data_IF_099014488084
#
_entry.id   IF_099014488084
#
_cell.length_a   1.000
_cell.length_b   1.000
_cell.length_c   1.000
_cell.angle_alpha   90.00
_cell.angle_beta   90.00
_cell.angle_gamma   90.00
#
_symmetry.space_group_name_H-M   'P 1'
#
loop_
_entity.id
_entity.type
_entity.pdbx_description
1 polymer ?
#
# COMPACT_ATOMS: atom_id res chain seq x y z
N UNK A 1 9.73 -27.80 -13.76
CA UNK A 1 8.83 -27.78 -12.94
C UNK A 1 8.78 -28.19 -11.50
N UNK A 2 9.77 -28.68 -11.08
CA UNK A 2 9.75 -28.92 -9.04
C UNK A 2 10.61 -28.09 -8.58
N UNK A 3 11.92 -27.74 -9.32
CA UNK A 3 12.81 -26.85 -8.89
C UNK A 3 12.45 -24.91 -8.39
N UNK A 4 11.62 -24.71 -9.69
CA UNK A 4 10.99 -23.31 -10.02
C UNK A 4 10.13 -23.28 -8.41
N UNK A 5 9.06 -24.53 -8.10
CA UNK A 5 8.09 -24.54 -7.33
C UNK A 5 8.46 -24.44 -5.99
N UNK A 6 9.18 -25.70 -5.59
CA UNK A 6 10.11 -25.47 -4.37
C UNK A 6 11.04 -24.04 -4.15
N UNK A 7 11.17 -23.37 -5.33
CA UNK A 7 11.98 -21.73 -4.88
C UNK A 7 11.20 -21.32 -4.93
N UNK A 8 9.90 -20.50 -5.28
CA UNK A 8 8.82 -20.14 -5.06
C UNK A 8 7.93 -20.60 -3.54
N UNK A 9 7.93 -21.32 -2.68
CA UNK A 9 7.53 -21.76 -2.27
C UNK A 9 9.03 -21.37 -0.45
N UNK A 10 10.24 -21.77 -0.95
CA UNK A 10 11.20 -20.84 -0.28
C UNK A 10 11.36 -19.39 0.10
N UNK A 11 10.59 -18.55 -1.24
CA UNK A 11 10.54 -17.42 -0.96
C UNK A 11 9.36 -16.96 -0.41
N UNK A 12 8.14 -17.70 -0.78
CA UNK A 12 7.03 -16.95 0.16
C UNK A 12 7.22 -17.54 1.73
N UNK A 13 8.13 -18.59 2.30
CA UNK A 13 8.19 -18.99 3.51
C UNK A 13 9.52 -18.09 4.06
N UNK A 14 10.40 -17.27 3.25
CA UNK A 14 10.78 -16.54 4.19
C UNK A 14 10.43 -14.99 3.94
N UNK A 15 9.26 -15.11 3.68
CA UNK A 15 8.16 -13.42 3.17
C UNK A 15 7.38 -13.62 3.97
N UNK A 16 7.24 -14.58 5.39
CA UNK A 16 6.27 -14.97 6.00
C UNK A 16 5.04 -14.99 5.61
N UNK A 17 4.43 -15.65 4.42
CA UNK A 17 3.78 -15.79 3.92
C UNK A 17 3.14 -17.35 3.44
N UNK A 18 3.93 -17.93 4.19
CA UNK A 18 3.39 -19.17 4.20
C UNK A 18 4.40 -20.09 5.62
N UNK A 19 3.85 -21.36 5.95
CA UNK A 19 4.57 -22.03 7.14
C UNK A 19 4.08 -23.80 6.39
N UNK A 20 5.10 -24.37 6.99
CA UNK A 20 4.52 -25.87 6.45
C UNK A 20 5.00 -26.82 8.39
N UNK A 21 4.35 -27.55 8.21
CA UNK A 21 4.07 -28.38 9.17
C UNK A 21 4.94 -29.79 8.64
N UNK A 22 5.54 -30.96 9.11
CA UNK A 22 6.05 -31.33 8.75
C UNK A 22 5.09 -32.96 8.78
N UNK A 23 5.05 -33.69 7.57
CA UNK A 23 3.81 -34.46 6.96
C UNK A 23 2.55 -34.46 7.22
N UNK A 24 2.15 -33.33 7.57
CA UNK A 24 1.22 -32.32 7.82
C UNK A 24 0.70 -31.56 6.08
N UNK A 25 1.41 -30.31 5.79
CA UNK A 25 1.32 -29.69 4.47
C UNK A 25 1.89 -28.22 4.73
N UNK A 26 1.72 -27.77 3.78
CA UNK A 26 2.12 -26.35 3.91
C UNK A 26 0.84 -24.91 3.36
N UNK A 27 0.73 -24.68 4.69
CA UNK A 27 -0.48 -23.49 5.10
C UNK A 27 0.14 -21.98 4.51
N UNK A 28 -0.87 -21.11 4.30
CA UNK A 28 -1.01 -19.78 4.64
C UNK A 28 -0.62 -19.10 6.16
N UNK A 29 0.22 -18.03 6.03
CA UNK A 29 -0.29 -17.27 7.19
C UNK A 29 -1.43 -16.39 7.49
N UNK A 30 -1.91 -16.42 9.06
CA UNK A 30 -2.60 -15.21 9.48
C UNK A 30 -1.85 -14.00 8.91
N UNK A 31 -2.53 -12.63 9.09
CA UNK A 31 -2.05 -11.09 9.04
C UNK A 31 -1.28 -11.39 10.55
N UNK A 32 0.01 -10.58 10.31
CA UNK A 32 0.53 -10.00 11.82
C UNK A 32 0.06 -8.78 11.63
N UNK A 33 -1.20 -8.34 12.87
CA UNK A 33 -1.72 -7.06 12.21
C UNK A 33 -0.44 -6.05 13.44
N UNK A 34 -0.25 -6.49 14.06
CA UNK A 34 1.66 -5.60 14.82
C UNK A 34 2.49 -5.16 13.56
N UNK A 35 2.78 -6.13 12.67
CA UNK A 35 3.61 -5.87 11.79
C UNK A 35 3.14 -5.00 10.59
N UNK A 36 1.74 -5.51 10.35
CA UNK A 36 1.36 -4.52 9.26
C UNK A 36 0.81 -2.72 10.47
N UNK A 37 1.04 -2.13 11.01
CA UNK A 37 1.17 -1.05 12.07
C UNK A 37 2.61 -0.84 11.94
N UNK A 38 3.53 -1.75 12.03
CA UNK A 38 4.49 -1.54 12.06
C UNK A 38 5.25 -0.70 10.86
N UNK A 39 4.38 -1.42 9.65
CA UNK A 39 4.99 -0.91 8.04
C UNK A 39 4.38 0.12 7.86
N UNK A 40 3.15 0.03 7.96
CA UNK A 40 2.30 1.72 7.83
C UNK A 40 2.78 3.07 8.53
N UNK A 41 3.94 2.61 9.66
CA UNK A 41 4.56 3.94 10.38
C UNK A 41 5.73 4.19 9.56
N UNK A 42 6.50 3.23 9.31
CA UNK A 42 7.33 2.95 8.43
C UNK A 42 7.17 3.77 7.42
N UNK A 43 6.23 3.58 6.36
CA UNK A 43 5.93 4.44 5.09
C UNK A 43 5.00 5.45 5.61
N UNK A 44 4.26 6.13 6.37
CA UNK A 44 3.79 7.15 7.07
C UNK A 44 4.66 7.91 6.68
N UNK A 45 6.13 7.67 7.58
CA UNK A 45 7.16 8.51 7.19
C UNK A 45 8.17 8.97 6.73
N UNK A 46 8.02 7.86 5.62
CA UNK A 46 9.06 8.18 4.32
C UNK A 46 7.80 8.21 3.54
N UNK A 47 7.11 8.03 3.30
CA UNK A 47 6.06 9.21 2.33
C UNK A 47 5.88 10.46 2.28
N UNK A 48 5.84 11.13 3.79
CA UNK A 48 5.77 12.27 4.22
C UNK A 48 7.39 12.90 3.46
N UNK A 49 8.27 12.86 3.60
CA UNK A 49 9.16 13.37 3.20
C UNK A 49 9.69 12.80 1.84
N UNK A 50 9.52 11.95 0.83
CA UNK A 50 9.02 11.98 -0.31
C UNK A 50 8.35 12.92 -1.32
N UNK A 51 6.94 12.98 -0.82
CA UNK A 51 5.88 14.27 -1.34
C UNK A 51 6.29 14.99 -1.27
N UNK A 52 7.27 15.43 -0.21
CA UNK A 52 7.71 16.88 0.60
C UNK A 52 8.87 17.23 -0.45
N UNK A 53 9.93 16.01 -0.86
CA UNK A 53 10.71 16.42 -1.60
C UNK A 53 10.75 16.56 -3.28
N UNK A 54 9.46 15.77 -3.57
CA UNK A 54 8.58 16.05 -4.90
C UNK A 54 8.01 17.34 -5.41
N UNK A 55 7.19 17.55 -3.74
CA UNK A 55 6.81 19.08 -4.29
C UNK A 55 7.58 20.47 -4.30
N UNK A 56 9.37 20.16 -3.88
CA UNK A 56 10.18 21.19 -4.30
C UNK A 56 10.99 21.15 -5.45
N UNK A 57 10.36 19.91 -6.42
CA UNK A 57 11.25 20.08 -7.71
C UNK A 57 10.67 20.66 -9.07
N UNK A 58 11.47 21.48 -9.66
CA UNK A 58 10.94 22.64 -10.61
C UNK A 58 10.31 21.58 -11.59
N UNK A 59 11.02 20.17 -12.77
CA UNK A 59 10.53 20.01 -13.37
C UNK A 59 10.29 18.62 -13.50
N UNK A 60 9.31 17.54 -13.41
CA UNK A 60 8.85 16.64 -12.95
C UNK A 60 7.60 16.57 -13.71
N UNK A 61 6.93 16.98 -15.16
CA UNK A 61 5.87 16.77 -15.61
C UNK A 61 5.51 15.36 -16.16
N UNK A 62 6.87 14.89 -16.38
CA UNK A 62 6.64 13.50 -17.62
C UNK A 62 5.74 12.62 -16.08
N UNK A 63 6.66 12.68 -14.85
CA UNK A 63 6.16 11.33 -13.85
C UNK A 63 5.01 11.90 -13.08
N UNK A 64 4.62 13.22 -12.87
CA UNK A 64 3.47 13.82 -12.61
C UNK A 64 2.21 13.14 -13.34
N UNK A 65 2.02 13.11 -14.91
CA UNK A 65 1.78 12.89 -15.70
C UNK A 65 1.65 11.32 -15.48
N UNK A 66 2.59 10.60 -15.03
CA UNK A 66 1.81 8.76 -14.49
C UNK A 66 1.58 9.26 -13.57
N UNK A 67 1.07 9.76 -12.17
CA UNK A 67 0.52 10.11 -11.30
C UNK A 67 -0.84 10.02 -11.60
N UNK A 68 -1.21 11.24 -11.92
CA UNK A 68 -2.55 11.30 -12.56
C UNK A 68 -2.92 10.39 -13.40
N UNK A 69 -2.48 9.51 -14.40
CA UNK A 69 -2.75 8.39 -15.59
C UNK A 69 -2.94 7.70 -13.87
N UNK A 70 -2.08 7.01 -12.93
CA UNK A 70 -2.46 6.09 -12.02
C UNK A 70 -3.84 6.53 -11.33
N UNK A 71 -3.90 8.02 -10.68
CA UNK A 71 -5.60 8.02 -10.44
C UNK A 71 -6.65 7.90 -11.38
N UNK A 72 -6.31 8.03 -12.49
CA UNK A 72 -7.02 7.78 -13.54
C UNK A 72 -8.00 6.54 -13.62
N UNK A 73 -6.42 5.59 -13.75
CA UNK A 73 -6.56 3.79 -13.40
C UNK A 73 -7.47 3.51 -12.30
N UNK A 74 -6.98 4.20 -10.97
CA UNK A 74 -7.56 3.58 -9.85
C UNK A 74 -9.47 4.30 -9.70
N UNK A 75 -9.67 5.15 -10.64
CA UNK A 75 -11.08 5.61 -11.28
C UNK A 75 -12.01 4.23 -12.34
N UNK A 76 -11.78 4.43 -12.83
CA UNK A 76 -11.89 3.37 -13.76
C UNK A 76 -12.20 1.57 -13.46
N UNK A 77 -11.12 1.08 -12.92
CA UNK A 77 -10.69 -0.30 -11.66
C UNK A 77 -12.07 -0.12 -10.54
N UNK A 78 -11.67 1.25 -9.57
CA UNK A 78 -12.82 1.22 -8.89
C UNK A 78 -14.59 1.25 -9.19
N UNK A 79 -15.06 1.89 -10.71
CA UNK A 79 -16.16 1.45 -11.23
C UNK A 79 -16.51 0.36 -11.44
N UNK A 80 -15.98 -0.63 -11.92
CA UNK A 80 -15.68 -1.69 -11.97
C UNK A 80 -15.40 -2.99 -10.86
N UNK A 81 -15.16 -2.76 -9.82
CA UNK A 81 -15.05 -3.37 -8.86
C UNK A 81 -13.47 -4.24 -9.50
N UNK A 82 -12.57 -4.21 -9.85
CA UNK A 82 -11.17 -4.50 -10.28
C UNK A 82 -10.52 -4.58 -8.84
N UNK A 83 -10.33 -4.82 -8.20
CA UNK A 83 -9.95 -5.00 -6.91
C UNK A 83 -8.16 -5.50 -7.37
N UNK A 84 -7.66 -6.40 -8.13
CA UNK A 84 -6.00 -6.46 -8.34
C UNK A 84 -5.55 -5.30 -8.92
N UNK A 85 -6.38 -4.57 -9.94
CA UNK A 85 -6.09 -3.50 -10.86
C UNK A 85 -6.13 -2.29 -10.22
N UNK A 86 -6.96 -2.13 -9.14
CA UNK A 86 -7.20 -0.90 -8.18
C UNK A 86 -5.83 -0.82 -7.70
N UNK A 87 -5.39 -2.44 -6.92
CA UNK A 87 -4.52 -1.83 -6.08
C UNK A 87 -2.61 -2.16 -6.69
N UNK A 88 -2.49 -2.37 -8.00
CA UNK A 88 -1.93 -2.28 -8.61
C UNK A 88 -1.68 -0.71 -9.02
N UNK A 89 -3.00 -0.26 -9.83
CA UNK A 89 -2.88 1.42 -9.77
C UNK A 89 -2.22 2.49 -8.12
N UNK A 90 -2.71 2.09 -7.31
CA UNK A 90 -2.41 2.49 -6.24
C UNK A 90 -1.06 2.73 -5.66
N UNK A 91 -0.17 1.49 -5.71
CA UNK A 91 0.93 1.03 -5.69
C UNK A 91 2.18 1.80 -6.66
N UNK A 92 1.31 1.95 -7.81
CA UNK A 92 2.00 2.91 -9.17
C UNK A 92 1.89 4.35 -8.96
N UNK A 93 0.87 4.61 -7.94
CA UNK A 93 0.65 6.28 -8.13
C UNK A 93 1.83 6.24 -6.92
N UNK A 94 1.84 5.52 -5.99
CA UNK A 94 2.71 6.00 -4.18
C UNK A 94 4.13 5.89 -5.08
N UNK A 95 4.31 4.92 -5.83
CA UNK A 95 6.15 4.52 -6.28
C UNK A 95 6.80 5.77 -7.30
N UNK A 96 5.32 6.34 -8.02
CA UNK A 96 5.92 7.42 -8.70
C UNK A 96 6.72 8.27 -7.91
N UNK A 97 6.37 8.99 -6.80
CA UNK A 97 6.74 9.97 -6.08
C UNK A 97 7.86 9.45 -5.58
N UNK A 98 8.88 8.44 -5.27
CA UNK A 98 9.88 7.65 -5.08
C UNK A 98 10.72 7.76 -6.46
N UNK A 99 10.01 7.59 -7.68
CA UNK A 99 11.14 7.65 -8.82
C UNK A 99 11.00 9.17 -9.05
N UNK A 100 10.86 9.94 -8.93
CA UNK A 100 10.69 11.43 -8.76
C UNK A 100 11.67 12.26 -7.92
N UNK A 101 11.90 11.71 -6.99
CA UNK A 101 12.62 11.99 -5.91
C UNK A 101 14.25 10.64 -5.79
N UNK A 102 14.68 10.76 -6.65
CA UNK A 102 15.30 9.30 -6.87
C UNK A 102 15.81 8.36 -6.17
N UNK A 103 14.47 8.04 -5.14
CA UNK A 103 14.56 7.34 -4.31
C UNK A 103 14.04 5.61 -4.77
N UNK A 104 14.16 5.11 -5.60
CA UNK A 104 13.56 3.82 -6.16
C UNK A 104 13.81 2.24 -5.41
N UNK A 105 15.11 2.56 -4.78
CA UNK A 105 15.55 1.73 -4.05
C UNK A 105 14.93 1.51 -2.77
N UNK A 106 14.76 2.82 -2.12
CA UNK A 106 13.78 2.68 -1.01
C UNK A 106 12.52 2.05 -1.10
N UNK A 107 11.64 2.35 -1.87
CA UNK A 107 10.42 2.04 -2.86
C UNK A 107 10.99 0.14 -2.64
N UNK A 108 11.98 -0.44 -3.65
CA UNK A 108 11.93 -1.48 -3.29
C UNK A 108 12.34 -2.10 -2.05
N UNK A 109 12.81 -1.76 -1.08
CA UNK A 109 13.10 -2.32 0.52
C UNK A 109 12.23 -1.82 0.95
N UNK A 110 10.79 -1.03 0.87
CA UNK A 110 9.11 -0.96 0.94
C UNK A 110 8.59 -2.18 1.02
N UNK A 111 8.90 -2.81 0.09
CA UNK A 111 7.84 -3.95 -0.53
C UNK A 111 8.52 -4.95 0.15
N UNK A 112 9.38 -4.89 0.76
CA UNK A 112 9.84 -6.46 1.48
C UNK A 112 8.96 -6.06 2.75
N UNK A 113 8.99 -5.08 3.33
CA UNK A 113 8.43 -4.77 4.87
C UNK A 113 6.85 -4.70 5.06
N UNK A 114 6.22 -3.78 3.77
CA UNK A 114 4.84 -3.74 3.45
C UNK A 114 4.30 -5.14 3.58
N UNK A 115 4.53 -6.10 3.53
CA UNK A 115 3.72 -7.35 3.06
C UNK A 115 2.71 -7.77 3.91
N UNK A 116 2.29 -7.37 4.82
CA UNK A 116 1.38 -7.70 6.42
C UNK A 116 0.53 -6.37 5.87
N UNK A 117 1.04 -5.08 5.95
CA UNK A 117 0.16 -3.98 5.78
C UNK A 117 -0.56 -4.13 4.44
N UNK A 118 0.05 -4.40 3.30
CA UNK A 118 -0.41 -4.83 2.00
C UNK A 118 -1.30 -5.94 1.94
N UNK A 119 -1.53 -7.23 2.99
CA UNK A 119 -2.54 -7.88 3.05
C UNK A 119 -3.67 -7.67 3.82
N UNK A 120 -3.25 -6.02 4.94
CA UNK A 120 -4.90 -5.47 5.31
C UNK A 120 -5.26 -4.93 4.34
N UNK A 121 -4.51 -4.15 3.77
CA UNK A 121 -4.99 -3.27 2.51
C UNK A 121 -6.21 -3.98 1.40
N UNK A 122 -5.47 -4.97 1.17
CA UNK A 122 -6.21 -6.28 0.42
C UNK A 122 -7.68 -6.33 0.86
N UNK A 123 -7.38 -6.93 2.15
CA UNK A 123 -9.07 -6.73 3.00
C UNK A 123 -10.14 -6.01 3.70
N UNK A 124 -9.55 -4.63 3.45
CA UNK A 124 -10.31 -3.49 3.37
C UNK A 124 -10.92 -2.72 2.00
N UNK A 125 -10.15 -3.49 0.51
CA UNK A 125 -10.69 -2.94 -0.47
C UNK A 125 -11.66 -4.12 -0.69
N UNK A 126 -11.94 -5.10 -0.22
CA UNK A 126 -13.49 -5.99 0.22
C UNK A 126 -14.59 -5.70 0.53
N UNK A 127 -14.29 -4.86 1.48
CA UNK A 127 -15.69 -3.81 2.21
C UNK A 127 -16.59 -3.01 1.47
N UNK A 128 -17.17 -3.76 1.50
CA UNK A 128 -18.84 -2.59 0.89
C UNK A 128 -18.78 -1.15 1.38
N UNK A 129 -18.87 -0.69 3.06
CA UNK A 129 -18.97 0.19 3.40
C UNK A 129 -18.17 1.04 3.14
N UNK A 130 -16.58 0.72 2.97
CA UNK A 130 -15.44 1.11 2.97
C UNK A 130 -15.09 1.86 1.43
N UNK A 131 -15.89 2.59 1.01
CA UNK A 131 -15.83 2.88 -0.42
C UNK A 131 -13.88 3.36 -1.13
N UNK A 132 -13.91 2.95 -1.94
CA UNK A 132 -12.36 3.28 -2.45
C UNK A 132 -12.41 4.66 -3.14
N UNK A 133 -13.98 5.68 -3.59
CA UNK A 133 -13.22 6.81 -3.68
C UNK A 133 -12.65 7.13 -2.72
N UNK A 134 -12.23 7.41 -1.30
CA UNK A 134 -12.16 8.64 -0.43
C UNK A 134 -10.42 8.05 -0.80
N UNK A 135 -9.99 6.91 -0.77
CA UNK A 135 -8.94 6.61 -1.44
C UNK A 135 -8.39 7.69 -2.42
N UNK A 136 -8.87 7.29 -3.53
CA UNK A 136 -8.93 8.27 -4.92
C UNK A 136 -8.41 9.56 -4.52
N UNK A 137 -9.52 10.21 -4.11
CA UNK A 137 -9.91 11.68 -3.25
C UNK A 137 -8.47 11.85 -2.48
N UNK A 138 -8.27 11.30 -2.06
CA UNK A 138 -7.03 11.93 -0.83
C UNK A 138 -5.83 11.74 -1.87
N UNK A 139 -5.36 10.87 -2.74
CA UNK A 139 -4.55 10.72 -3.77
C UNK A 139 -4.45 12.02 -4.70
N UNK A 140 -5.74 12.85 -5.30
CA UNK A 140 -5.88 13.62 -5.67
C UNK A 140 -5.86 14.67 -4.59
N UNK A 141 -5.61 14.49 -3.92
CA UNK A 141 -5.56 15.78 -2.64
C UNK A 141 -3.71 16.04 -2.13
N UNK A 142 -2.75 14.68 -2.59
CA UNK A 142 -1.47 14.80 -2.25
C UNK A 142 -1.47 15.18 -3.71
N UNK A 143 -1.42 15.04 -5.00
CA UNK A 143 -1.01 14.98 -6.08
C UNK A 143 -1.53 16.57 -6.58
N UNK A 144 -2.51 17.11 -5.97
CA UNK A 144 -2.07 18.67 -5.69
C UNK A 144 -1.34 19.19 -5.61
N UNK A 145 -1.21 19.13 -4.28
CA UNK A 145 -0.23 19.64 -3.35
C UNK A 145 0.74 19.72 -3.88
N UNK A 146 1.55 18.29 -4.48
CA UNK A 146 2.87 18.49 -4.92
C UNK A 146 2.67 19.67 -6.46
N UNK A 147 1.70 19.32 -6.92
CA UNK A 147 1.80 19.97 -8.40
C UNK A 147 1.66 21.80 -7.99
N UNK A 148 1.60 21.74 -7.21
CA UNK A 148 0.95 23.32 -6.50
C UNK A 148 2.35 23.63 -5.77
N UNK A 149 3.16 22.82 -5.47
CA UNK A 149 4.45 23.50 -4.71
C UNK A 149 4.86 23.35 -3.69
N UNK A 150 3.38 22.56 -2.86
CA UNK A 150 3.23 22.86 -1.94
C UNK A 150 3.28 21.47 -0.61
N UNK A 151 4.72 21.54 -0.18
CA UNK A 151 5.58 20.57 0.50
C UNK A 151 5.24 20.14 1.81
N UNK A 152 4.14 21.44 2.68
CA UNK A 152 3.82 20.83 4.12
C UNK A 152 2.28 20.54 3.88
N UNK A 153 1.62 21.34 2.56
CA UNK A 153 0.21 20.57 1.88
C UNK A 153 0.37 18.69 1.76
N UNK A 154 1.24 18.74 1.07
CA UNK A 154 1.59 17.68 0.41
C UNK A 154 1.73 16.22 1.52
N UNK A 155 2.58 16.78 2.83
CA UNK A 155 2.95 15.73 4.01
C UNK A 155 1.64 15.55 4.57
N UNK A 156 0.89 16.62 4.99
CA UNK A 156 -0.59 16.74 5.89
C UNK A 156 -1.43 15.71 4.61
N UNK A 157 -1.73 15.81 3.48
CA UNK A 157 -2.58 14.97 2.45
C UNK A 157 -2.09 13.23 2.72
N UNK A 158 -0.43 13.10 2.67
CA UNK A 158 0.13 11.62 2.83
C UNK A 158 -0.47 11.25 3.88
N UNK A 159 -0.08 11.82 5.28
CA UNK A 159 0.12 11.53 5.92
C UNK A 159 -1.64 11.24 6.65
N UNK A 160 -2.48 11.96 6.16
CA UNK A 160 -3.72 11.99 6.26
C UNK A 160 -4.68 10.20 5.60
N UNK A 161 -3.90 10.22 4.39
CA UNK A 161 -4.13 9.51 3.50
C UNK A 161 -3.71 7.95 3.95
N UNK A 162 -2.45 7.83 4.58
CA UNK A 162 -2.06 6.68 5.53
C UNK A 162 -2.37 6.54 6.65
N UNK A 163 -3.11 7.40 7.63
CA UNK A 163 -3.53 6.88 9.06
C UNK A 163 -5.07 6.54 9.02
N UNK A 164 -5.53 6.58 7.25
CA UNK A 164 -7.18 5.93 7.37
C UNK A 164 -7.16 4.23 7.13
N UNK A 165 -6.16 4.07 7.31
CA UNK A 165 -5.54 2.36 7.57
C UNK A 165 -6.01 2.69 9.56
N UNK A 166 -5.76 3.97 10.33
CA UNK A 166 -5.93 3.05 11.63
C UNK A 166 -8.06 3.03 12.07
N UNK A 167 -8.29 4.67 11.09
CA UNK A 167 -10.02 4.95 11.44
C UNK A 167 -10.77 3.69 10.81
N UNK A 168 -9.95 2.96 10.03
CA UNK A 168 -10.96 2.00 9.21
C UNK A 168 -10.78 0.25 9.87
N UNK A 169 -9.56 0.57 10.40
CA UNK A 169 -8.97 -1.06 11.16
C UNK A 169 -10.10 -1.68 12.39
N UNK A 170 -10.86 -1.40 12.72
CA UNK A 170 -12.16 -2.34 13.00
C UNK A 170 -13.10 -2.65 12.59
N UNK A 171 -13.41 -1.92 11.60
CA UNK A 171 -14.52 -2.43 10.39
C UNK A 171 -13.65 -3.42 9.52
N UNK A 172 -11.95 -3.74 9.38
CA UNK A 172 -11.62 -5.04 8.79
C UNK A 172 -11.38 -5.87 9.83
N UNK A 173 -10.85 -5.58 11.18
CA UNK A 173 -11.00 -6.78 11.80
C UNK A 173 -12.51 -7.57 12.24
N UNK A 174 -13.39 -6.41 12.19
CA UNK A 174 -14.76 -7.08 12.45
C UNK A 174 -15.60 -7.95 11.25
N UNK A 175 -14.78 -7.28 9.97
CA UNK A 175 -15.44 -8.26 8.69
C UNK A 175 -14.86 -9.43 8.47
N UNK A 176 -13.66 -9.27 9.12
CA UNK A 176 -12.27 -10.60 8.36
C UNK A 176 -11.41 -11.18 9.78
N UNK A 177 -12.07 -11.34 11.29
CA UNK A 177 -11.85 -11.55 12.24
C UNK A 177 -10.55 -13.08 11.87
N UNK A 178 -11.38 -14.17 11.39
CA UNK A 178 -10.36 -15.30 11.12
C UNK A 178 -8.53 -15.07 10.40
N UNK A 179 -8.66 -14.18 9.59
CA UNK A 179 -7.58 -13.31 8.73
C UNK A 179 -5.84 -13.10 9.79
N UNK A 180 -6.29 -12.43 10.89
CA UNK A 180 -5.30 -12.42 11.51
C UNK A 180 -4.73 -13.24 12.78
N UNK A 181 -3.62 -12.86 13.61
CA UNK A 181 -2.90 -13.63 14.69
C UNK A 181 -2.95 -11.75 15.22
N UNK A 182 -3.49 -12.41 16.54
CA UNK A 182 -3.70 -11.78 17.82
C UNK A 182 -4.42 -9.87 17.89
N UNK A 183 -5.21 -10.48 17.33
CA UNK A 183 -6.32 -9.45 17.67
C UNK A 183 -6.40 -8.85 18.98
N UNK A 184 -6.74 -7.44 18.57
CA UNK A 184 -6.81 -6.84 20.26
C UNK A 184 -7.93 -7.35 20.89
N UNK A 185 -7.68 -7.29 22.40
CA UNK A 185 -8.77 -8.25 23.18
C UNK A 185 -9.97 -6.77 23.67
#
# INVERSE_FOLDING_TARGET
>A
GRTHVREALLRLRRDGLIYSIPQSGTFVTKIDLDAAINARFIRENLEAKIVSEAAALENNNLLLNQARDAIELQEQYAAKAEYHNFFNADEEFHKTFYLMTNHAQVWDWLQTINIQFNRFRWLRLAISDLPWNTLIEQHKEILTAVENHDGEQAVTAAAKHLHLMFDEEMAVLQAFPEYFDNLPE
#
